data_IF_562398134943
#
_entry.id   IF_562398134943
#
_cell.length_a   1.000
_cell.length_b   1.000
_cell.length_c   1.000
_cell.angle_alpha   90.00
_cell.angle_beta   90.00
_cell.angle_gamma   90.00
#
_symmetry.space_group_name_H-M   'P 1'
#
loop_
_entity.id
_entity.type
_entity.pdbx_description
1 polymer ?
#
# COMPACT_ATOMS: atom_id res chain seq x y z
N UNK A 1 28.56 25.28 -50.90
CA UNK A 1 28.44 24.10 -50.63
C UNK A 1 27.77 24.06 -49.31
N UNK A 2 26.21 24.01 -49.11
CA UNK A 2 25.32 23.91 -47.99
C UNK A 2 25.23 22.24 -47.90
N UNK A 3 25.89 21.74 -47.34
CA UNK A 3 25.80 20.51 -46.60
C UNK A 3 24.20 20.33 -46.02
N UNK A 4 23.01 19.67 -46.88
CA UNK A 4 21.84 19.30 -46.23
C UNK A 4 22.15 18.14 -45.21
N UNK A 5 21.70 18.42 -44.30
CA UNK A 5 21.76 17.85 -42.80
C UNK A 5 20.58 17.06 -42.76
N UNK A 6 20.33 15.90 -43.59
CA UNK A 6 19.33 14.81 -43.81
C UNK A 6 19.06 14.35 -41.96
N UNK A 7 18.28 14.79 -41.77
CA UNK A 7 17.72 14.23 -40.02
C UNK A 7 16.82 12.75 -40.50
N UNK A 8 17.98 11.59 -39.97
CA UNK A 8 16.88 10.01 -40.11
C UNK A 8 16.03 10.17 -38.41
N UNK A 9 14.94 10.01 -38.48
CA UNK A 9 13.79 9.54 -37.75
C UNK A 9 14.38 8.34 -36.86
N UNK A 10 14.11 8.93 -35.52
CA UNK A 10 14.53 8.11 -34.41
C UNK A 10 13.46 7.49 -34.16
N UNK A 11 13.61 5.81 -33.97
CA UNK A 11 12.62 5.06 -33.49
C UNK A 11 12.99 4.27 -32.14
N UNK A 12 12.16 3.86 -31.31
CA UNK A 12 12.09 2.94 -30.20
C UNK A 12 11.39 2.05 -30.19
N UNK A 13 12.18 0.66 -29.52
CA UNK A 13 11.10 -0.21 -29.19
C UNK A 13 10.02 -0.13 -27.95
N UNK A 14 10.64 0.85 -26.86
CA UNK A 14 9.71 1.09 -25.92
C UNK A 14 9.71 2.27 -25.56
N UNK A 15 8.72 3.35 -25.30
CA UNK A 15 8.26 4.44 -24.69
C UNK A 15 7.67 4.42 -23.22
N UNK A 16 8.04 5.41 -22.50
CA UNK A 16 7.67 5.26 -21.02
C UNK A 16 7.42 7.26 -20.90
N UNK A 17 6.35 7.73 -20.82
CA UNK A 17 6.51 9.26 -20.69
C UNK A 17 5.46 9.68 -19.33
N UNK A 18 5.82 10.73 -18.91
CA UNK A 18 4.87 11.27 -18.27
C UNK A 18 5.09 13.09 -18.66
N UNK A 19 4.40 13.43 -19.40
CA UNK A 19 4.46 14.78 -19.86
C UNK A 19 3.48 15.44 -18.99
N UNK A 20 3.87 17.21 -18.51
CA UNK A 20 3.12 18.29 -18.17
C UNK A 20 1.74 17.89 -18.71
N UNK A 21 0.78 18.46 -17.37
CA UNK A 21 -0.48 17.43 -17.48
C UNK A 21 -1.46 19.27 -17.78
N UNK A 22 -1.94 19.02 -19.20
CA UNK A 22 -2.98 20.03 -19.62
C UNK A 22 -2.15 21.44 -20.06
N UNK A 23 -0.33 21.64 -20.29
CA UNK A 23 0.49 22.02 -20.68
C UNK A 23 -0.49 22.67 -22.47
N UNK A 24 -0.11 24.15 -22.13
CA UNK A 24 -0.55 25.49 -23.68
C UNK A 24 0.51 25.01 -24.42
N UNK A 25 -0.09 25.04 -25.72
CA UNK A 25 1.15 24.60 -26.93
C UNK A 25 0.49 25.48 -28.42
N UNK A 26 1.38 25.71 -28.93
CA UNK A 26 0.56 26.10 -30.27
C UNK A 26 0.28 25.03 -31.50
N UNK A 27 -0.70 24.97 -31.64
CA UNK A 27 -1.02 23.86 -32.56
C UNK A 27 -0.82 24.48 -34.19
N UNK A 28 -1.32 25.84 -34.49
CA UNK A 28 -1.07 26.45 -35.50
C UNK A 28 -0.30 25.80 -36.79
N UNK A 29 -0.22 25.22 -37.64
CA UNK A 29 0.08 24.67 -38.93
C UNK A 29 0.88 23.46 -38.85
N UNK A 30 0.19 22.67 -37.58
CA UNK A 30 -0.06 21.05 -37.19
C UNK A 30 -0.69 20.02 -38.08
N UNK A 31 -1.44 20.57 -39.00
CA UNK A 31 -2.28 19.82 -39.68
C UNK A 31 -2.00 18.87 -40.45
N UNK A 32 -0.59 19.30 -40.97
CA UNK A 32 0.11 18.86 -41.91
C UNK A 32 1.43 17.77 -41.24
N UNK A 33 1.48 17.98 -40.17
CA UNK A 33 2.30 17.31 -39.87
C UNK A 33 2.34 15.61 -39.42
N UNK A 34 3.38 14.69 -39.92
CA UNK A 34 3.52 13.59 -40.07
C UNK A 34 2.64 13.07 -38.38
N UNK A 35 3.20 13.67 -37.13
CA UNK A 35 2.60 12.97 -36.20
C UNK A 35 1.22 12.99 -35.85
N UNK A 36 0.66 14.34 -36.41
CA UNK A 36 -1.01 14.80 -36.17
C UNK A 36 -2.11 14.09 -37.13
N UNK A 37 -1.23 15.01 -38.81
CA UNK A 37 -1.99 14.32 -39.88
C UNK A 37 -3.09 13.32 -39.84
N UNK A 38 -2.96 11.81 -39.36
CA UNK A 38 -3.47 11.23 -38.96
C UNK A 38 -4.36 10.61 -38.08
N UNK A 39 -4.62 11.57 -36.55
CA UNK A 39 -5.00 11.48 -35.89
C UNK A 39 -5.93 12.77 -35.32
N UNK A 40 -4.99 14.12 -35.79
CA UNK A 40 -5.57 14.99 -35.81
C UNK A 40 -5.32 16.37 -34.69
N UNK A 41 -4.99 16.85 -34.57
CA UNK A 41 -4.54 18.33 -33.66
C UNK A 41 -5.00 18.32 -32.64
N UNK A 42 -4.25 18.42 -31.32
CA UNK A 42 -4.99 18.73 -29.53
C UNK A 42 -5.16 19.92 -29.83
N UNK A 43 -6.10 20.50 -28.62
CA UNK A 43 -6.48 22.08 -28.53
C UNK A 43 -5.32 22.53 -27.86
N UNK A 44 -5.18 24.15 -28.41
CA UNK A 44 -4.34 24.58 -27.44
C UNK A 44 -4.19 24.86 -26.24
N UNK A 45 -5.18 24.81 -25.18
CA UNK A 45 -4.98 24.55 -23.87
C UNK A 45 -4.74 23.82 -22.99
N UNK A 46 -4.20 22.27 -24.41
CA UNK A 46 -4.14 20.85 -23.52
C UNK A 46 -3.11 20.58 -24.67
N UNK A 47 -1.99 19.74 -24.26
CA UNK A 47 -1.17 19.39 -25.28
C UNK A 47 -1.60 18.01 -25.05
N UNK A 48 -2.45 17.55 -24.03
CA UNK A 48 -1.93 15.65 -23.70
C UNK A 48 -1.81 14.82 -24.71
N UNK A 49 -2.47 15.15 -25.95
CA UNK A 49 -2.77 14.21 -26.76
C UNK A 49 -1.71 15.05 -28.15
N UNK A 50 -1.16 16.22 -27.54
CA UNK A 50 0.15 16.22 -28.52
C UNK A 50 1.14 15.87 -28.66
N UNK A 51 1.43 15.28 -26.87
CA UNK A 51 2.63 13.95 -26.50
C UNK A 51 2.20 12.93 -26.62
N UNK A 52 0.89 13.00 -26.62
CA UNK A 52 0.94 11.05 -27.12
C UNK A 52 1.45 11.06 -28.20
N UNK A 53 0.41 11.71 -29.22
CA UNK A 53 0.98 11.31 -30.59
C UNK A 53 2.27 11.54 -30.92
N UNK A 54 3.33 12.63 -30.45
CA UNK A 54 4.36 12.52 -30.63
C UNK A 54 5.24 11.28 -30.22
N UNK A 55 5.14 10.95 -29.01
CA UNK A 55 5.61 9.67 -28.77
C UNK A 55 5.20 8.61 -29.54
N UNK A 56 4.09 8.45 -30.12
CA UNK A 56 3.54 7.03 -31.06
C UNK A 56 3.78 7.25 -31.85
N UNK A 57 4.24 8.39 -32.73
CA UNK A 57 5.22 8.37 -34.19
C UNK A 57 6.82 7.89 -34.05
N UNK A 58 7.08 7.92 -32.90
CA UNK A 58 8.50 7.65 -32.50
C UNK A 58 8.68 6.19 -32.13
N UNK A 59 7.58 5.60 -32.41
CA UNK A 59 7.36 4.36 -31.73
C UNK A 59 7.88 3.32 -32.78
N UNK A 60 8.89 2.31 -32.27
CA UNK A 60 8.47 1.35 -33.87
C UNK A 60 7.27 0.19 -33.83
N UNK A 61 6.95 -0.30 -34.75
CA UNK A 61 5.41 -0.72 -35.44
C UNK A 61 5.39 -2.11 -34.17
N UNK A 62 6.41 -2.90 -33.97
CA UNK A 62 6.12 -3.76 -32.55
C UNK A 62 6.29 -3.37 -31.22
N UNK A 63 6.87 -1.80 -31.05
CA UNK A 63 6.82 -1.64 -29.89
C UNK A 63 5.94 -1.10 -28.62
N UNK A 64 6.28 -1.11 -27.58
CA UNK A 64 5.15 -0.57 -26.79
C UNK A 64 5.40 0.35 -25.95
N UNK A 65 4.29 1.50 -26.03
CA UNK A 65 4.19 2.79 -25.13
C UNK A 65 3.39 3.38 -24.32
N UNK A 66 3.95 2.87 -22.77
CA UNK A 66 2.86 4.04 -21.88
C UNK A 66 3.08 5.25 -21.49
N UNK A 67 2.02 5.88 -21.20
CA UNK A 67 1.93 7.41 -20.61
C UNK A 67 0.90 7.22 -19.86
N UNK A 68 1.51 8.63 -19.12
CA UNK A 68 0.57 8.95 -17.82
C UNK A 68 -0.14 10.07 -18.18
N UNK A 69 -1.42 10.60 -17.93
CA UNK A 69 -2.52 11.75 -18.58
C UNK A 69 -3.86 12.03 -17.74
N UNK A 70 -4.02 13.05 -17.49
CA UNK A 70 -5.43 13.17 -16.61
C UNK A 70 -6.38 12.69 -17.17
N UNK A 71 -7.01 12.03 -15.99
CA UNK A 71 -8.72 11.03 -16.58
C UNK A 71 -8.81 11.35 -17.43
N UNK A 72 -9.18 13.15 -17.40
CA UNK A 72 -10.00 13.93 -18.46
C UNK A 72 -10.07 13.61 -19.67
N UNK A 73 -8.93 12.96 -20.37
CA UNK A 73 -8.53 12.71 -21.86
C UNK A 73 -9.67 12.09 -21.97
N UNK A 74 -9.63 10.81 -21.04
CA UNK A 74 -10.94 9.63 -22.01
C UNK A 74 -12.09 10.21 -22.12
N UNK A 75 -12.83 11.43 -21.59
CA UNK A 75 -14.61 11.93 -21.98
C UNK A 75 -14.30 12.71 -22.66
N UNK A 76 -13.38 14.08 -22.80
CA UNK A 76 -13.33 15.47 -22.91
C UNK A 76 -13.86 15.53 -24.43
N UNK A 77 -14.32 16.39 -25.08
CA UNK A 77 -14.65 16.27 -26.17
C UNK A 77 -14.31 17.21 -27.10
N UNK A 78 -14.95 17.51 -28.20
CA UNK A 78 -14.33 18.52 -29.28
C UNK A 78 -12.56 17.79 -29.71
N UNK A 79 -11.54 18.08 -29.75
CA UNK A 79 -10.42 17.91 -30.81
C UNK A 79 -10.30 16.59 -30.32
N UNK A 80 -10.04 16.67 -28.83
CA UNK A 80 -10.04 15.13 -28.24
C UNK A 80 -10.60 14.28 -28.50
N UNK A 81 -11.73 14.24 -28.84
CA UNK A 81 -12.69 13.19 -29.07
C UNK A 81 -12.36 12.77 -30.46
N UNK A 82 -11.92 13.51 -31.32
CA UNK A 82 -11.61 13.17 -32.82
C UNK A 82 -10.63 12.52 -32.87
N UNK A 83 -9.05 12.65 -31.67
CA UNK A 83 -8.21 11.91 -31.64
C UNK A 83 -8.39 10.67 -31.10
N UNK A 84 -9.24 10.43 -29.93
CA UNK A 84 -9.72 9.54 -29.43
C UNK A 84 -10.46 8.37 -30.22
N UNK A 85 -11.15 8.87 -31.08
CA UNK A 85 -12.08 8.25 -32.01
C UNK A 85 -11.06 7.34 -32.99
N UNK A 86 -10.10 8.38 -33.81
CA UNK A 86 -8.83 8.08 -34.40
C UNK A 86 -8.17 6.67 -33.97
N UNK A 87 -7.72 6.92 -32.62
CA UNK A 87 -6.76 6.74 -31.94
C UNK A 87 -7.36 4.99 -31.91
N UNK A 88 -8.56 4.96 -31.52
CA UNK A 88 -10.20 3.17 -31.40
C UNK A 88 -9.53 2.72 -32.87
N UNK A 89 -10.13 4.33 -33.80
CA UNK A 89 -10.42 3.08 -34.91
C UNK A 89 -9.31 2.50 -36.23
N UNK A 90 -8.10 3.23 -35.68
CA UNK A 90 -6.60 2.76 -36.02
C UNK A 90 -6.19 1.29 -35.24
N UNK A 91 -6.85 1.16 -34.12
CA UNK A 91 -6.29 0.15 -33.14
C UNK A 91 -4.94 -0.06 -32.75
N UNK A 92 -5.00 1.07 -31.79
CA UNK A 92 -3.80 2.31 -31.41
C UNK A 92 -4.08 1.60 -29.44
N UNK A 93 -5.03 1.94 -29.05
CA UNK A 93 -5.02 1.69 -27.70
C UNK A 93 -5.11 0.77 -27.09
N UNK A 94 -4.33 -0.25 -26.55
CA UNK A 94 -4.53 -1.18 -26.11
C UNK A 94 -4.79 -1.92 -24.59
N UNK A 95 -4.39 -0.85 -23.69
CA UNK A 95 -5.16 -0.86 -22.40
C UNK A 95 -5.12 0.75 -21.81
N UNK A 96 -5.81 0.97 -20.50
CA UNK A 96 -6.44 2.04 -20.27
C UNK A 96 -6.46 1.57 -18.44
N UNK A 97 -5.70 2.08 -17.76
CA UNK A 97 -5.40 2.17 -16.18
C UNK A 97 -5.59 2.98 -15.16
N UNK A 98 -6.81 3.35 -14.62
CA UNK A 98 -7.10 3.98 -13.71
C UNK A 98 -6.33 4.10 -12.62
N UNK A 99 -5.50 5.07 -12.12
CA UNK A 99 -4.74 5.01 -10.84
C UNK A 99 -5.14 5.68 -10.03
N UNK A 100 -5.20 5.76 -8.09
CA UNK A 100 -5.33 6.31 -6.93
C UNK A 100 -5.00 7.63 -7.61
N UNK A 101 -6.42 8.68 -6.91
CA UNK A 101 -5.86 10.10 -6.79
C UNK A 101 -4.53 10.03 -5.54
N UNK A 102 -4.32 11.51 -5.84
CA UNK A 102 -2.89 11.79 -4.64
C UNK A 102 -1.87 10.95 -5.10
N UNK A 103 -1.55 10.46 -6.27
CA UNK A 103 -0.73 9.53 -6.60
C UNK A 103 0.96 10.41 -6.57
N UNK A 104 0.54 11.79 -7.09
CA UNK A 104 1.83 12.35 -8.03
C UNK A 104 1.98 13.68 -7.11
N UNK A 105 3.06 14.48 -6.51
CA UNK A 105 3.70 15.52 -5.70
C UNK A 105 2.53 16.63 -6.78
N UNK A 106 1.83 17.47 -5.73
CA UNK A 106 1.65 18.70 -6.29
C UNK A 106 0.11 18.64 -7.02
N UNK A 107 -0.19 17.42 -7.11
CA UNK A 107 -1.86 17.48 -7.54
C UNK A 107 -2.33 16.42 -6.99
N UNK A 108 -4.06 16.76 -7.00
CA UNK A 108 -4.75 15.52 -6.11
C UNK A 108 -5.62 15.23 -7.64
N UNK A 109 -5.36 15.23 -8.98
CA UNK A 109 -6.14 15.18 -9.88
C UNK A 109 -6.25 13.27 -10.07
N UNK A 110 -6.75 12.43 -10.24
CA UNK A 110 -7.31 10.98 -11.00
C UNK A 110 -6.52 11.48 -12.37
N UNK A 111 -5.18 10.24 -11.97
CA UNK A 111 -4.75 10.13 -13.34
C UNK A 111 -4.55 8.78 -14.26
N UNK A 112 -4.70 8.51 -15.58
CA UNK A 112 -4.64 6.66 -16.03
C UNK A 112 -3.40 6.87 -16.69
N UNK A 113 -2.91 5.23 -16.70
CA UNK A 113 -1.59 5.27 -17.85
C UNK A 113 -2.76 4.70 -19.02
N UNK A 114 -1.95 5.26 -20.21
CA UNK A 114 -2.46 4.50 -21.30
C UNK A 114 -1.78 3.87 -22.12
N UNK A 115 -1.32 2.50 -21.96
CA UNK A 115 -0.55 1.39 -22.96
C UNK A 115 -1.29 1.75 -24.42
N UNK A 116 -0.62 1.76 -25.48
CA UNK A 116 -0.39 1.50 -26.98
C UNK A 116 0.67 1.07 -27.85
N UNK A 117 0.00 0.49 -28.71
CA UNK A 117 0.89 -0.07 -29.50
C UNK A 117 0.33 -0.42 -31.40
N UNK A 118 1.43 -0.04 -32.45
CA UNK A 118 0.88 -0.09 -33.79
C UNK A 118 0.48 -1.51 -33.93
N UNK A 119 1.02 -2.38 -33.46
CA UNK A 119 0.37 -3.28 -33.91
C UNK A 119 -0.35 -4.51 -33.16
N UNK A 120 -1.54 -4.58 -33.37
CA UNK A 120 -2.42 -5.39 -32.20
C UNK A 120 -2.61 -6.44 -32.86
N UNK A 121 -2.96 -7.96 -32.31
CA UNK A 121 -3.80 -8.88 -32.76
C UNK A 121 -5.72 -8.65 -32.72
N UNK A 122 -5.74 -7.86 -31.39
CA UNK A 122 -7.50 -7.93 -30.88
C UNK A 122 -7.41 -6.13 -31.12
N UNK A 123 -8.98 -5.75 -31.13
CA UNK A 123 -9.42 -4.74 -31.47
C UNK A 123 -9.91 -4.44 -30.05
N UNK A 124 -9.90 -5.40 -28.84
CA UNK A 124 -10.58 -4.71 -27.95
C UNK A 124 -9.80 -4.11 -26.48
N UNK A 125 -9.78 -3.21 -26.15
CA UNK A 125 -9.13 -2.26 -25.17
C UNK A 125 -9.68 -2.90 -23.96
N UNK A 126 -8.85 -3.34 -23.31
CA UNK A 126 -8.56 -3.62 -21.66
C UNK A 126 -8.76 -2.21 -20.48
N UNK A 127 -9.51 -2.55 -20.29
CA UNK A 127 -10.05 -1.03 -18.92
C UNK A 127 -9.53 -1.56 -17.67
N UNK A 128 -9.39 -1.16 -16.83
CA UNK A 128 -8.76 -1.32 -15.49
C UNK A 128 -8.78 -0.59 -14.43
N UNK A 129 -9.58 -0.38 -13.33
CA UNK A 129 -9.68 0.33 -12.14
C UNK A 129 -8.88 -0.12 -11.03
N UNK A 130 -7.58 0.27 -11.19
CA UNK A 130 -6.67 0.43 -10.03
C UNK A 130 -6.91 1.51 -9.10
N UNK A 131 -8.04 2.90 -8.84
CA UNK A 131 -8.22 3.53 -8.28
C UNK A 131 -8.40 3.38 -6.60
N UNK A 132 -8.84 1.97 -6.05
CA UNK A 132 -8.44 1.08 -5.11
C UNK A 132 -7.46 0.92 -4.23
N UNK A 133 -6.46 0.40 -5.38
CA UNK A 133 -5.20 -0.56 -5.07
C UNK A 133 -4.21 1.09 -4.36
N UNK A 134 -3.92 0.94 -3.25
CA UNK A 134 -2.68 1.81 -2.48
C UNK A 134 -2.49 1.81 -1.39
N UNK A 135 -1.50 2.12 -0.88
CA UNK A 135 -1.56 2.55 0.80
C UNK A 135 -1.15 4.23 0.93
N UNK A 136 -1.76 4.68 2.46
CA UNK A 136 -1.55 6.65 2.70
C UNK A 136 0.39 6.37 2.94
N UNK A 137 0.74 7.28 2.42
CA UNK A 137 1.89 7.69 2.85
C UNK A 137 1.89 9.61 3.02
N UNK A 138 1.76 9.61 4.31
CA UNK A 138 1.47 11.05 4.25
C UNK A 138 0.31 11.56 3.85
N UNK A 139 0.54 13.01 3.11
CA UNK A 139 -0.78 13.43 2.38
C UNK A 139 -1.20 12.51 0.89
N UNK A 140 -0.01 11.77 0.63
CA UNK A 140 -0.11 11.04 -0.74
C UNK A 140 -0.66 9.30 -0.84
N UNK A 141 -0.62 8.97 -2.03
CA UNK A 141 -1.06 7.88 -2.43
C UNK A 141 -0.05 7.14 -2.82
N UNK A 142 0.50 5.99 -2.81
CA UNK A 142 1.24 5.23 -2.98
C UNK A 142 0.76 3.58 -3.56
N UNK A 143 1.23 3.35 -4.70
CA UNK A 143 0.64 2.10 -4.99
C UNK A 143 1.23 0.84 -4.08
N UNK A 144 1.54 -0.22 -3.71
CA UNK A 144 2.47 -1.29 -3.22
C UNK A 144 3.30 -2.19 -4.41
N UNK A 145 3.70 -3.06 -3.73
CA UNK A 145 4.18 -3.96 -5.45
C UNK A 145 2.93 -4.61 -5.20
N UNK A 146 2.09 -5.16 -4.74
CA UNK A 146 0.98 -6.26 -5.18
C UNK A 146 -0.24 -5.33 -6.15
N UNK A 147 -0.07 -3.94 -5.78
CA UNK A 147 -0.91 -3.50 -6.51
C UNK A 147 -0.47 -3.06 -8.05
N UNK A 148 0.94 -2.41 -8.05
CA UNK A 148 1.79 -2.58 -9.10
C UNK A 148 1.81 -4.32 -10.38
N UNK A 149 2.28 -5.50 -9.63
CA UNK A 149 2.51 -7.04 -10.10
C UNK A 149 0.92 -7.18 -10.66
N UNK A 150 -0.32 -7.05 -10.05
CA UNK A 150 -1.55 -6.87 -10.20
C UNK A 150 -1.81 -6.25 -11.65
N UNK A 151 -1.58 -5.10 -11.53
CA UNK A 151 -1.80 -4.25 -12.96
C UNK A 151 -0.76 -4.71 -14.07
N UNK A 152 0.26 -5.10 -13.76
CA UNK A 152 1.22 -5.50 -14.68
C UNK A 152 0.33 -7.00 -14.98
N UNK A 153 0.53 -8.11 -14.21
CA UNK A 153 -0.22 -9.38 -14.95
C UNK A 153 -1.24 -9.49 -15.37
N UNK A 154 -2.55 -8.27 -15.03
CA UNK A 154 -3.90 -8.10 -16.00
C UNK A 154 -3.95 -8.07 -17.12
N UNK A 155 -2.27 -7.00 -17.41
CA UNK A 155 -2.27 -5.98 -18.61
C UNK A 155 -1.84 -7.77 -19.38
N UNK A 156 -0.76 -8.17 -18.99
CA UNK A 156 0.03 -9.47 -19.47
C UNK A 156 -0.34 -10.24 -19.90
N UNK A 157 -1.40 -10.67 -19.47
CA UNK A 157 -2.26 -11.96 -19.55
C UNK A 157 -3.79 -11.58 -19.61
N UNK A 158 -3.76 -10.23 -20.00
CA UNK A 158 -5.73 -9.78 -20.32
C UNK A 158 -6.75 -9.80 -20.50
N UNK A 159 -6.61 -10.14 -18.23
CA UNK A 159 -7.36 -11.00 -17.51
C UNK A 159 -8.69 -10.13 -17.54
N UNK A 160 -9.75 -10.85 -17.07
CA UNK A 160 -11.09 -9.95 -16.84
C UNK A 160 -11.06 -10.61 -15.07
N UNK A 161 -11.55 -9.48 -14.39
CA UNK A 161 -11.14 -9.34 -12.98
C UNK A 161 -12.26 -8.69 -12.56
N UNK A 162 -13.78 -8.89 -11.75
CA UNK A 162 -15.29 -8.98 -11.23
C UNK A 162 -14.46 -7.14 -10.09
N UNK A 163 -14.95 -6.35 -10.59
CA UNK A 163 -14.81 -5.07 -9.90
C UNK A 163 -13.61 -4.04 -10.35
N UNK A 164 -12.86 -5.11 -11.34
CA UNK A 164 -11.75 -4.39 -11.68
C UNK A 164 -10.96 -4.02 -13.29
N UNK A 165 -11.53 -5.42 -13.99
CA UNK A 165 -10.46 -4.88 -15.12
C UNK A 165 -11.98 -5.88 -16.09
N UNK A 166 -11.68 -5.42 -17.33
CA UNK A 166 -12.86 -5.43 -18.29
C UNK A 166 -12.39 -5.28 -19.68
N UNK A 167 -12.35 -6.43 -20.67
CA UNK A 167 -12.00 -7.09 -21.84
C UNK A 167 -13.37 -6.17 -22.92
N UNK A 168 -13.39 -4.55 -23.72
CA UNK A 168 -14.30 -4.18 -24.26
C UNK A 168 -13.94 -4.14 -25.38
N UNK A 169 -14.94 -4.73 -26.73
CA UNK A 169 -14.91 -4.49 -27.83
C UNK A 169 -15.14 -3.18 -28.32
N UNK A 170 -14.06 -2.85 -29.39
CA UNK A 170 -14.76 -1.62 -30.03
C UNK A 170 -15.94 -1.31 -30.65
N UNK A 171 -16.87 -2.33 -30.74
CA UNK A 171 -18.31 -1.91 -31.17
C UNK A 171 -18.71 -1.35 -29.51
N UNK A 172 -18.30 -2.04 -28.65
CA UNK A 172 -19.02 -1.27 -27.52
C UNK A 172 -18.69 0.02 -27.36
N UNK A 173 -17.48 0.40 -27.63
CA UNK A 173 -16.73 1.65 -27.43
C UNK A 173 -17.22 2.92 -28.67
N UNK A 174 -17.66 2.07 -29.81
CA UNK A 174 -18.17 3.14 -30.88
C UNK A 174 -19.62 3.06 -30.42
N UNK A 175 -20.55 2.60 -29.96
CA UNK A 175 -21.55 2.55 -29.07
C UNK A 175 -21.70 3.57 -27.94
N UNK A 176 -20.84 3.70 -27.01
CA UNK A 176 -20.41 4.63 -26.43
C UNK A 176 -19.88 5.73 -26.81
N UNK A 177 -20.14 6.03 -27.92
CA UNK A 177 -19.32 7.76 -28.71
C UNK A 177 -18.05 7.91 -28.36
N UNK A 178 -17.10 7.04 -28.62
CA UNK A 178 -15.64 6.76 -28.02
C UNK A 178 -14.87 7.32 -26.67
N UNK A 179 -16.18 7.43 -25.88
CA UNK A 179 -16.27 7.78 -24.33
C UNK A 179 -15.50 6.50 -23.62
N UNK A 180 -14.10 6.43 -23.09
CA UNK A 180 -13.53 5.65 -22.32
C UNK A 180 -13.54 5.78 -21.01
N UNK A 181 -14.18 6.71 -20.42
CA UNK A 181 -14.35 6.93 -19.04
C UNK A 181 -14.86 5.41 -18.46
N UNK A 182 -13.61 4.83 -17.24
CA UNK A 182 -13.10 3.24 -16.75
C UNK A 182 -14.70 3.30 -16.29
N UNK A 183 -15.59 4.50 -15.26
CA UNK A 183 -16.79 3.93 -14.46
C UNK A 183 -17.98 3.30 -15.40
N UNK A 184 -17.74 3.74 -16.74
CA UNK A 184 -18.95 3.17 -17.91
C UNK A 184 -18.57 1.49 -18.16
N UNK A 185 -17.42 1.22 -17.60
CA UNK A 185 -17.14 -0.41 -18.47
C UNK A 185 -17.14 -1.24 -16.91
N UNK A 186 -15.68 -0.64 -15.84
CA UNK A 186 -15.93 -0.74 -14.69
C UNK A 186 -16.58 -0.69 -13.43
N UNK A 187 -17.87 -1.46 -13.07
CA UNK A 187 -18.38 -0.47 -11.80
C UNK A 187 -17.83 -1.42 -10.21
N UNK A 188 -16.70 -0.43 -10.23
CA UNK A 188 -15.95 -1.03 -8.96
C UNK A 188 -16.12 -0.26 -7.61
N UNK A 189 -17.93 0.12 -7.58
CA UNK A 189 -18.56 0.49 -6.34
C UNK A 189 -18.69 -0.69 -5.44
N UNK A 190 -18.76 -0.35 -4.37
CA UNK A 190 -19.14 -1.30 -3.04
C UNK A 190 -20.98 -1.00 -3.50
N UNK A 191 -21.41 -2.72 -3.28
CA UNK A 191 -22.63 -2.63 -3.22
C UNK A 191 -23.61 -1.78 -2.12
N UNK A 192 -24.28 -1.18 -2.39
CA UNK A 192 -25.33 -0.06 -1.44
C UNK A 192 -26.17 -1.07 -0.32
N UNK A 193 -25.15 -0.03 0.97
CA UNK A 193 -25.92 -1.16 2.25
C UNK A 193 -27.16 -1.06 2.11
N UNK A 194 -27.84 -2.50 2.12
CA UNK A 194 -29.11 -2.77 2.56
C UNK A 194 -29.42 -2.11 3.83
N UNK A 195 -30.37 -1.63 4.15
CA UNK A 195 -31.02 -0.93 5.53
C UNK A 195 -32.16 -2.16 5.89
N UNK A 196 -32.12 -3.00 6.57
CA UNK A 196 -33.11 -3.80 7.16
C UNK A 196 -33.57 -3.10 7.96
N UNK A 197 -35.05 -2.15 8.17
CA UNK A 197 -35.53 -1.63 9.32
C UNK A 197 -36.38 -2.31 10.03
N UNK A 198 -36.64 -3.89 10.03
CA UNK A 198 -36.79 -4.49 10.83
C UNK A 198 -35.82 -4.94 11.70
N UNK A 199 -34.80 -5.32 10.88
CA UNK A 199 -33.16 -5.61 11.88
C UNK A 199 -32.93 -4.66 12.95
N UNK A 200 -32.83 -3.27 12.68
CA UNK A 200 -32.55 -1.99 13.03
C UNK A 200 -33.83 -2.06 14.51
N UNK A 201 -34.86 -2.48 14.28
CA UNK A 201 -36.05 -1.89 14.95
C UNK A 201 -36.37 -2.99 16.34
N UNK A 202 -36.06 -4.39 15.69
CA UNK A 202 -35.87 -5.15 16.42
C UNK A 202 -35.26 -6.67 16.70
N UNK A 203 -34.21 -6.14 16.48
CA UNK A 203 -32.72 -6.99 16.12
C UNK A 203 -32.56 -8.08 15.16
N UNK A 204 -31.69 -8.68 15.38
CA UNK A 204 -31.41 -9.69 14.55
C UNK A 204 -30.13 -9.46 13.20
N UNK A 205 -29.94 -10.53 12.22
CA UNK A 205 -29.16 -10.10 11.34
C UNK A 205 -29.98 -10.79 10.45
N UNK A 206 -30.11 -9.97 8.93
CA UNK A 206 -30.52 -10.87 7.54
C UNK A 206 -30.02 -11.86 7.60
N UNK A 207 -30.50 -13.10 6.54
CA UNK A 207 -29.90 -14.24 6.43
C UNK A 207 -29.27 -13.93 5.04
N UNK A 208 -30.01 -12.75 4.59
CA UNK A 208 -28.98 -12.35 3.19
C UNK A 208 -27.55 -11.62 3.33
N UNK A 209 -27.22 -11.04 4.62
CA UNK A 209 -26.05 -10.15 4.65
C UNK A 209 -24.96 -11.72 5.04
N UNK A 210 -25.66 -12.58 6.38
CA UNK A 210 -24.83 -13.90 6.22
C UNK A 210 -24.22 -14.51 5.27
N UNK A 211 -25.31 -14.88 4.31
CA UNK A 211 -25.31 -15.42 3.44
C UNK A 211 -24.17 -14.66 2.20
N UNK A 212 -24.19 -13.04 2.11
CA UNK A 212 -22.97 -12.63 1.13
C UNK A 212 -21.47 -13.02 1.92
N UNK A 213 -21.28 -14.04 2.87
CA UNK A 213 -20.74 -14.47 3.06
C UNK A 213 -19.86 -16.00 2.39
N UNK A 214 -20.63 -16.26 1.13
CA UNK A 214 -21.06 -17.97 0.96
C UNK A 214 -19.57 -18.56 0.38
N UNK A 215 -18.50 -17.76 -0.04
CA UNK A 215 -17.06 -18.10 -0.43
C UNK A 215 -16.39 -18.53 0.65
N UNK A 216 -16.93 -18.18 2.33
CA UNK A 216 -16.53 -18.10 3.62
C UNK A 216 -16.99 -19.62 4.04
N UNK A 217 -18.35 -19.85 3.87
CA UNK A 217 -19.12 -20.87 4.00
C UNK A 217 -18.49 -21.88 3.52
N UNK A 218 -18.06 -22.44 2.22
CA UNK A 218 -17.94 -23.08 1.30
C UNK A 218 -16.20 -23.82 1.48
N UNK A 219 -15.27 -22.64 2.21
CA UNK A 219 -14.31 -23.01 2.62
C UNK A 219 -14.18 -23.58 4.13
N UNK A 220 -15.59 -23.19 4.22
CA UNK A 220 -15.27 -23.77 6.27
C UNK A 220 -16.53 -24.00 6.77
N UNK A 221 -16.76 -25.55 6.16
CA UNK A 221 -18.24 -26.19 6.15
C UNK A 221 -18.23 -26.29 7.72
N UNK A 222 -19.68 -26.31 8.13
CA UNK A 222 -20.44 -25.75 8.97
C UNK A 222 -19.95 -24.29 10.23
N UNK A 223 -19.03 -23.89 10.31
CA UNK A 223 -18.82 -22.63 10.87
C UNK A 223 -20.25 -21.58 11.00
N UNK A 224 -20.71 -21.47 9.38
CA UNK A 224 -21.66 -20.84 9.41
C UNK A 224 -22.95 -21.17 10.66
N UNK A 225 -23.39 -22.59 10.57
CA UNK A 225 -24.14 -22.64 11.10
C UNK A 225 -23.55 -23.07 12.94
N UNK A 226 -22.27 -23.39 13.18
CA UNK A 226 -21.49 -23.18 14.85
C UNK A 226 -22.04 -21.32 15.30
N UNK A 227 -21.65 -20.27 14.56
CA UNK A 227 -21.74 -19.07 14.70
C UNK A 227 -23.26 -18.05 15.13
N UNK A 228 -24.16 -18.80 14.21
CA UNK A 228 -25.43 -18.21 13.60
C UNK A 228 -26.47 -19.52 14.11
N UNK A 229 -27.65 -19.13 14.47
CA UNK A 229 -29.34 -19.40 14.73
C UNK A 229 -30.23 -18.46 14.37
N UNK A 230 -31.31 -19.42 13.72
CA UNK A 230 -31.96 -18.81 13.29
C UNK A 230 -33.19 -18.45 14.39
N UNK A 231 -33.88 -17.02 14.94
CA UNK A 231 -34.82 -16.76 15.40
C UNK A 231 -35.93 -16.20 15.43
N UNK A 232 -35.71 -15.96 13.77
CA UNK A 232 -37.55 -15.63 13.28
C UNK A 232 -37.11 -15.61 11.78
N UNK A 233 -37.87 -16.34 10.80
CA UNK A 233 -37.91 -16.45 9.47
C UNK A 233 -36.85 -15.29 8.78
N UNK A 234 -36.18 -15.67 8.09
CA UNK A 234 -34.84 -14.85 7.25
C UNK A 234 -34.23 -14.20 8.48
N UNK A 235 -34.14 -14.39 9.49
CA UNK A 235 -32.93 -13.44 10.69
C UNK A 235 -32.48 -14.66 11.30
N UNK A 236 -31.13 -14.23 11.77
CA UNK A 236 -30.23 -15.17 12.58
C UNK A 236 -29.74 -14.12 13.72
N UNK A 237 -29.28 -15.01 15.08
CA UNK A 237 -28.54 -14.24 15.45
C UNK A 237 -27.40 -15.01 16.23
N UNK A 238 -26.01 -14.12 16.56
CA UNK A 238 -24.87 -15.10 17.10
C UNK A 238 -25.48 -16.06 18.53
N UNK A 239 -24.74 -17.49 18.28
CA UNK A 239 -24.68 -18.75 19.52
C UNK A 239 -23.92 -17.96 20.49
N UNK A 240 -22.62 -17.42 19.98
CA UNK A 240 -21.74 -17.04 21.23
C UNK A 240 -21.33 -15.61 21.15
N UNK A 241 -21.20 -15.34 22.51
CA UNK A 241 -20.52 -13.68 22.14
C UNK A 241 -18.88 -13.81 21.99
N UNK A 242 -18.85 -15.08 22.10
CA UNK A 242 -17.06 -14.78 21.29
C UNK A 242 -17.21 -15.65 20.17
N UNK A 243 -17.51 -14.47 19.00
CA UNK A 243 -17.27 -15.19 17.77
C UNK A 243 -15.69 -15.49 17.24
N UNK A 244 -14.76 -14.63 17.45
CA UNK A 244 -13.26 -14.48 17.37
C UNK A 244 -12.95 -15.78 17.84
N UNK A 245 -13.01 -16.20 18.59
CA UNK A 245 -12.53 -17.14 19.47
C UNK A 245 -13.11 -18.80 18.89
N UNK A 246 -14.21 -18.62 18.60
CA UNK A 246 -15.30 -19.98 18.05
C UNK A 246 -14.98 -19.97 16.90
N UNK A 247 -14.26 -18.91 15.90
CA UNK A 247 -13.92 -18.89 14.22
C UNK A 247 -12.57 -19.95 14.26
N UNK A 248 -11.69 -19.40 15.35
CA UNK A 248 -10.10 -19.43 16.11
C UNK A 248 -9.98 -20.99 16.00
N UNK A 249 -10.78 -21.35 17.09
CA UNK A 249 -11.17 -23.28 17.33
C UNK A 249 -11.75 -23.61 16.77
N UNK A 250 -12.46 -23.45 15.35
CA UNK A 250 -13.04 -24.27 14.58
C UNK A 250 -12.43 -25.11 13.79
N UNK A 251 -12.66 -26.64 13.93
CA UNK A 251 -12.17 -27.30 13.05
C UNK A 251 -11.54 -27.16 11.48
N UNK A 252 -12.62 -26.76 10.94
CA UNK A 252 -12.40 -26.41 9.39
C UNK A 252 -11.44 -25.42 9.55
N UNK A 253 -11.25 -24.55 10.20
CA UNK A 253 -10.16 -23.19 10.27
C UNK A 253 -9.29 -23.76 10.44
N UNK A 254 -9.25 -24.98 11.46
CA UNK A 254 -7.79 -25.75 11.48
C UNK A 254 -7.18 -26.45 10.56
N UNK A 255 -8.25 -27.06 10.18
CA UNK A 255 -7.47 -28.03 8.77
C UNK A 255 -7.56 -26.87 7.31
N UNK A 256 -7.80 -25.81 7.72
CA UNK A 256 -7.59 -24.83 6.73
C UNK A 256 -5.97 -24.25 6.80
N UNK A 257 -5.66 -24.05 8.06
CA UNK A 257 -4.70 -23.44 8.64
C UNK A 257 -3.25 -24.46 8.37
N UNK A 258 -3.82 -25.63 8.84
CA UNK A 258 -2.51 -26.96 8.19
C UNK A 258 -2.69 -27.30 6.47
N UNK A 259 -3.68 -26.84 5.81
CA UNK A 259 -3.81 -26.69 4.25
C UNK A 259 -2.95 -25.92 3.12
N UNK A 260 -3.14 -24.65 4.30
CA UNK A 260 -2.19 -23.54 4.13
C UNK A 260 0.01 -23.32 4.56
N UNK A 261 -0.23 -24.33 5.31
CA UNK A 261 1.03 -24.73 5.87
C UNK A 261 1.69 -26.01 5.00
N UNK A 262 0.81 -26.43 4.50
CA UNK A 262 1.61 -28.05 3.63
C UNK A 262 1.43 -27.55 2.23
N UNK A 263 0.84 -26.36 2.07
CA UNK A 263 1.35 -25.79 0.30
C UNK A 263 3.00 -24.89 0.64
N UNK A 264 3.63 -24.85 1.69
CA UNK A 264 4.62 -23.90 1.63
C UNK A 264 5.97 -25.53 2.07
N UNK A 265 5.37 -26.71 1.94
CA UNK A 265 6.24 -27.45 2.33
C UNK A 265 7.75 -27.39 1.01
N UNK A 266 8.41 -27.66 0.88
CA UNK A 266 9.73 -27.54 0.46
C UNK A 266 10.39 -26.34 -0.15
N UNK A 267 9.29 -25.40 0.27
CA UNK A 267 9.56 -24.21 -0.13
C UNK A 267 10.71 -23.27 0.33
N UNK A 268 10.95 -23.74 1.81
CA UNK A 268 12.47 -23.23 2.15
C UNK A 268 13.84 -24.17 1.71
N UNK A 269 14.15 -25.13 1.03
CA UNK A 269 15.01 -25.96 0.86
C UNK A 269 15.26 -25.06 -0.54
N UNK A 270 13.90 -24.86 -1.60
CA UNK A 270 13.84 -24.24 -2.37
C UNK A 270 14.68 -22.48 -2.66
N UNK A 271 14.23 -21.94 -1.85
CA UNK A 271 15.10 -20.73 -1.15
C UNK A 271 16.37 -20.61 -1.09
N UNK A 272 16.57 -21.87 0.10
CA UNK A 272 18.20 -22.21 0.37
C UNK A 272 19.09 -22.48 -0.89
N UNK A 273 18.51 -23.34 -1.75
CA UNK A 273 19.29 -23.55 -2.91
C UNK A 273 19.47 -22.48 -3.78
N UNK A 274 18.45 -21.75 -3.79
CA UNK A 274 18.67 -20.33 -5.00
C UNK A 274 19.42 -19.24 -4.53
N UNK A 275 19.46 -18.95 -3.64
CA UNK A 275 19.90 -17.96 -2.74
C UNK A 275 20.26 -17.73 -1.99
N UNK A 276 21.08 -19.38 -1.52
CA UNK A 276 22.49 -19.44 -0.10
C UNK A 276 23.52 -20.23 -1.11
N UNK A 277 23.11 -21.12 -1.56
CA UNK A 277 24.01 -22.38 -2.42
C UNK A 277 24.26 -22.13 -3.69
N UNK A 278 23.63 -20.86 -4.36
CA UNK A 278 23.70 -20.51 -5.75
C UNK A 278 23.84 -19.23 -5.88
N UNK A 279 24.26 -18.55 -4.85
CA UNK A 279 23.65 -16.83 -4.78
C UNK A 279 25.05 -15.99 -5.57
N UNK A 280 26.00 -16.81 -6.03
CA UNK A 280 26.69 -15.91 -6.97
C UNK A 280 26.61 -15.97 -7.85
N UNK A 281 25.50 -16.40 -8.90
CA UNK A 281 25.47 -17.03 -10.34
C UNK A 281 23.96 -16.82 -10.20
N UNK A 282 23.13 -16.63 -9.45
CA UNK A 282 21.59 -16.44 -9.62
C UNK A 282 21.46 -14.72 -10.22
N UNK A 283 20.59 -14.96 -11.55
CA UNK A 283 20.42 -13.57 -11.53
C UNK A 283 18.92 -12.68 -10.69
N UNK A 284 19.39 -11.64 -9.91
CA UNK A 284 18.32 -11.20 -9.13
C UNK A 284 16.82 -11.48 -9.90
N UNK A 285 16.83 -10.51 -10.75
CA UNK A 285 15.54 -10.34 -11.70
C UNK A 285 15.41 -11.71 -11.99
N UNK A 286 15.24 -12.59 -12.51
CA UNK A 286 15.44 -14.02 -12.83
C UNK A 286 14.83 -14.64 -11.78
N UNK A 287 15.08 -14.45 -10.90
CA UNK A 287 14.89 -15.29 -10.02
C UNK A 287 13.85 -14.84 -8.84
N UNK A 288 13.60 -13.41 -8.68
CA UNK A 288 12.41 -12.72 -8.26
C UNK A 288 10.93 -13.55 -9.10
N UNK A 289 11.14 -13.40 -10.57
CA UNK A 289 9.90 -14.37 -11.18
C UNK A 289 9.72 -15.44 -11.19
N UNK A 290 11.28 -16.11 -10.75
CA UNK A 290 11.34 -17.85 -10.27
C UNK A 290 9.98 -17.73 -9.11
N UNK A 291 10.75 -17.59 -7.92
CA UNK A 291 9.73 -17.50 -6.91
C UNK A 291 8.61 -16.97 -6.69
N UNK A 292 7.97 -15.53 -7.39
CA UNK A 292 6.93 -15.35 -7.55
C UNK A 292 6.08 -16.63 -8.14
N UNK A 293 6.31 -16.96 -8.95
CA UNK A 293 5.66 -18.12 -10.00
C UNK A 293 5.38 -19.22 -9.59
N UNK A 294 6.52 -19.79 -8.26
CA UNK A 294 6.12 -21.19 -7.03
C UNK A 294 5.28 -20.37 -6.26
N UNK A 295 5.26 -18.87 -5.64
CA UNK A 295 4.13 -18.63 -4.39
C UNK A 295 2.82 -18.79 -5.11
N UNK A 296 2.58 -18.01 -6.22
CA UNK A 296 1.41 -18.11 -7.37
C UNK A 296 0.93 -19.76 -7.21
N UNK A 297 1.90 -20.47 -7.57
CA UNK A 297 1.37 -21.72 -7.73
C UNK A 297 1.12 -22.05 -6.69
N UNK A 298 1.38 -22.25 -5.69
CA UNK A 298 1.63 -22.63 -4.00
C UNK A 298 -0.12 -21.95 -3.63
N UNK A 299 -0.22 -20.65 -3.50
CA UNK A 299 -1.58 -20.22 -3.35
C UNK A 299 -2.66 -21.14 -4.21
N UNK A 300 -2.61 -20.55 -5.24
CA UNK A 300 -3.76 -20.63 -6.06
C UNK A 300 -4.45 -22.25 -6.04
N UNK A 301 -3.72 -23.24 -5.28
CA UNK A 301 -3.83 -24.23 -4.20
C UNK A 301 -5.02 -24.08 -3.16
N UNK A 302 -4.32 -22.70 -2.73
CA UNK A 302 -5.26 -22.44 -1.30
C UNK A 302 -6.62 -21.79 -1.33
N UNK A 303 -8.13 -21.89 -1.43
CA UNK A 303 -9.07 -21.08 -1.33
C UNK A 303 -8.89 -19.67 -0.61
N UNK A 304 -9.85 -18.60 -0.89
CA UNK A 304 -9.13 -17.85 -0.32
C UNK A 304 -7.99 -17.31 0.20
N UNK A 305 -6.91 -17.61 -0.27
CA UNK A 305 -5.57 -16.55 -0.01
C UNK A 305 -5.58 -16.30 -1.68
N UNK A 306 -5.21 -15.33 -1.30
CA UNK A 306 -4.73 -13.59 -2.12
C UNK A 306 -3.56 -14.06 -2.66
N UNK A 307 -3.37 -14.49 -4.05
CA UNK A 307 -1.78 -14.44 -4.55
C UNK A 307 -0.84 -12.82 -4.41
N UNK A 308 -1.75 -12.03 -5.06
CA UNK A 308 -0.49 -10.81 -4.40
C UNK A 308 -0.53 -9.79 -3.06
N UNK A 309 -1.56 -10.81 -1.84
CA UNK A 309 -1.43 -10.83 -0.77
C UNK A 309 -0.04 -10.95 -0.22
N UNK A 310 0.19 -12.41 -0.83
CA UNK A 310 1.23 -12.85 -0.50
C UNK A 310 2.50 -12.59 -1.32
N UNK A 311 2.37 -12.43 -2.57
CA UNK A 311 3.42 -11.46 -3.12
C UNK A 311 3.99 -10.40 -2.36
N UNK A 312 2.91 -9.24 -2.22
CA UNK A 312 3.40 -8.04 -0.73
C UNK A 312 4.27 -8.36 0.17
N UNK A 313 4.23 -9.83 0.60
CA UNK A 313 4.95 -10.47 2.11
C UNK A 313 6.53 -10.01 0.92
N UNK A 314 6.63 -11.15 -0.08
CA UNK A 314 7.71 -11.51 -0.69
C UNK A 314 8.04 -10.28 -0.97
N UNK A 315 7.70 -9.32 -1.53
CA UNK A 315 8.64 -8.08 -2.32
C UNK A 315 9.16 -7.09 -1.54
N UNK A 316 8.69 -7.47 -0.35
CA UNK A 316 8.75 -6.34 0.97
C UNK A 316 10.63 -6.36 1.22
N UNK A 317 10.66 -8.45 1.27
CA UNK A 317 12.09 -8.82 1.53
C UNK A 317 12.94 -8.60 0.71
N UNK A 318 12.47 -8.86 -0.89
CA UNK A 318 13.07 -8.81 -2.03
C UNK A 318 13.92 -8.13 -2.24
N UNK A 319 13.43 -6.58 -1.70
CA UNK A 319 13.86 -5.32 -2.14
C UNK A 319 15.25 -5.47 -1.65
N UNK A 320 15.24 -5.94 -0.15
CA UNK A 320 16.52 -5.86 0.69
C UNK A 320 17.08 -7.06 -0.48
N UNK A 321 16.43 -8.03 -0.21
CA UNK A 321 17.27 -9.53 -0.71
C UNK A 321 18.41 -8.60 -1.81
N UNK A 322 17.78 -8.15 -3.11
CA UNK A 322 18.06 -8.00 -4.35
C UNK A 322 19.40 -6.78 -4.66
N UNK A 323 19.43 -6.57 -3.44
CA UNK A 323 20.62 -5.78 -3.35
C UNK A 323 21.50 -6.29 -2.18
N UNK A 324 21.52 -7.05 -1.58
CA UNK A 324 22.22 -7.84 -1.01
C UNK A 324 23.13 -8.84 -1.62
N UNK A 325 22.10 -9.28 -2.74
CA UNK A 325 22.65 -10.37 -3.64
C UNK A 325 24.02 -9.31 -4.38
N UNK A 326 23.38 -8.61 -5.20
CA UNK A 326 24.64 -7.57 -5.80
C UNK A 326 25.30 -7.65 -5.44
N UNK A 327 25.36 -6.89 -4.03
CA UNK A 327 26.71 -6.43 -3.51
C UNK A 327 27.27 -7.52 -3.30
N UNK A 328 26.92 -9.18 -2.84
CA UNK A 328 27.38 -10.31 -2.55
C UNK A 328 28.35 -10.85 -3.80
N UNK A 329 27.96 -10.50 -4.63
CA UNK A 329 28.12 -10.78 -6.31
C UNK A 329 29.63 -9.99 -6.77
N UNK A 330 29.36 -8.60 -6.53
CA UNK A 330 30.25 -7.58 -6.72
C UNK A 330 31.70 -7.19 -5.99
N UNK A 331 31.36 -8.01 -4.57
CA UNK A 331 32.15 -7.21 -3.75
C UNK A 331 32.59 -8.95 -2.93
N UNK A 332 32.11 -9.76 -2.96
CA UNK A 332 32.55 -11.41 -2.73
C UNK A 332 32.09 -10.98 -0.98
N UNK A 333 31.87 -12.40 -0.20
CA UNK A 333 31.22 -12.64 0.93
C UNK A 333 32.42 -12.12 1.99
N UNK A 334 33.51 -11.24 1.48
CA UNK A 334 34.07 -10.14 2.88
C UNK A 334 33.16 -9.50 3.04
N UNK A 335 32.67 -8.85 2.73
CA UNK A 335 31.28 -7.54 2.74
C UNK A 335 30.31 -8.05 3.78
N UNK A 336 30.40 -9.17 4.32
CA UNK A 336 29.00 -9.67 5.20
C UNK A 336 29.64 -8.71 6.86
N UNK A 337 31.28 -9.01 6.77
CA UNK A 337 31.89 -7.96 7.99
C UNK A 337 32.09 -6.92 7.74
N UNK A 338 31.68 -5.81 6.78
CA UNK A 338 31.88 -4.81 6.80
C UNK A 338 30.45 -3.41 7.83
N UNK A 339 30.93 -3.11 7.92
CA UNK A 339 30.08 -1.82 9.14
C UNK A 339 30.16 -0.58 8.30
N UNK A 340 29.00 -0.05 7.84
CA UNK A 340 28.81 1.47 7.81
C UNK A 340 28.23 2.87 8.72
N UNK A 341 28.67 3.76 8.76
CA UNK A 341 28.27 4.50 9.33
C UNK A 341 26.58 4.73 9.32
N UNK A 342 25.81 4.55 10.59
CA UNK A 342 24.56 4.68 10.48
C UNK A 342 23.91 6.67 10.63
N UNK A 343 23.42 7.09 9.59
CA UNK A 343 23.40 8.59 9.42
C UNK A 343 22.09 8.81 9.74
N UNK A 344 21.84 9.68 10.48
CA UNK A 344 20.33 9.80 10.89
C UNK A 344 20.26 11.76 10.68
N UNK A 345 19.04 11.92 9.90
CA UNK A 345 18.88 13.40 9.89
C UNK A 345 17.70 13.53 11.41
N UNK A 346 18.66 14.56 11.67
CA UNK A 346 18.29 15.27 13.26
C UNK A 346 17.96 17.15 12.50
N UNK A 347 16.56 17.04 13.07
CA UNK A 347 15.88 18.40 13.02
C UNK A 347 16.22 19.48 13.51
N UNK A 348 17.43 20.98 13.73
CA UNK A 348 17.69 21.12 14.87
C UNK A 348 16.22 22.20 15.00
N UNK A 349 16.04 22.02 16.75
CA UNK A 349 14.57 22.63 17.21
C UNK A 349 15.35 24.10 17.66
N UNK A 350 15.85 25.21 17.08
CA UNK A 350 16.07 26.73 17.21
C UNK A 350 15.27 27.06 16.44
N UNK A 351 14.48 28.15 17.35
CA UNK A 351 13.63 28.72 16.29
C UNK A 351 14.26 29.94 15.18
N UNK A 352 14.33 29.64 14.49
CA UNK A 352 15.46 30.74 13.32
C UNK A 352 14.42 29.52 11.70
N UNK A 353 13.88 30.55 11.00
CA UNK A 353 12.96 30.36 9.71
C UNK A 353 13.64 29.37 8.27
N UNK A 354 14.90 29.16 8.90
CA UNK A 354 15.33 28.15 7.87
C UNK A 354 15.83 26.83 8.44
N UNK A 355 14.74 25.21 8.20
CA UNK A 355 14.64 24.09 8.35
C UNK A 355 16.18 23.72 8.20
N UNK A 356 17.03 23.81 8.68
CA UNK A 356 18.13 23.56 8.27
C UNK A 356 18.56 22.01 9.24
N UNK A 357 18.29 20.76 8.34
CA UNK A 357 18.26 19.55 8.45
C UNK A 357 19.77 19.32 8.27
N UNK A 358 20.00 18.44 9.44
CA UNK A 358 21.72 18.29 9.53
C UNK A 358 22.12 16.58 9.39
N UNK A 359 22.40 16.24 8.40
CA UNK A 359 22.67 14.73 8.93
C UNK A 359 23.83 14.82 9.50
N UNK A 360 23.38 13.56 11.19
CA UNK A 360 24.35 12.76 11.38
C UNK A 360 25.07 11.79 11.87
N UNK A 361 26.24 11.23 12.33
CA UNK A 361 26.23 9.92 12.37
C UNK A 361 25.88 9.47 13.85
N UNK A 362 25.05 8.57 13.74
CA UNK A 362 24.39 7.91 14.87
C UNK A 362 24.15 6.29 15.03
N UNK A 363 26.12 6.24 15.48
CA UNK A 363 26.20 4.96 15.72
C UNK A 363 26.85 4.34 14.44
N UNK A 364 26.77 2.91 14.00
CA UNK A 364 27.05 1.86 13.21
C UNK A 364 25.77 1.18 12.81
N UNK A 365 25.85 0.65 11.68
CA UNK A 365 24.93 -0.48 11.19
C UNK A 365 25.65 -1.16 10.55
N UNK A 366 25.43 -2.39 10.10
CA UNK A 366 26.07 -3.66 9.49
C UNK A 366 25.63 -3.22 7.35
N UNK A 367 26.92 -3.50 6.96
CA UNK A 367 26.71 -3.02 5.65
C UNK A 367 25.98 -3.92 4.84
N UNK A 368 25.16 -5.67 4.95
CA UNK A 368 24.82 -5.95 4.79
C UNK A 368 24.16 -6.89 5.95
N UNK A 369 24.27 -7.37 6.64
CA UNK A 369 23.73 -8.14 8.23
C UNK A 369 23.67 -6.88 9.05
N UNK A 370 22.05 -6.87 9.43
CA UNK A 370 21.48 -5.54 10.11
C UNK A 370 21.53 -6.27 11.40
N UNK A 371 22.10 -4.96 12.35
CA UNK A 371 22.66 -5.46 13.59
C UNK A 371 21.34 -6.09 14.56
N UNK A 372 20.07 -5.99 13.95
CA UNK A 372 18.80 -6.42 14.96
C UNK A 372 18.96 -7.54 14.75
N UNK A 373 19.02 -8.46 13.19
CA UNK A 373 19.35 -9.99 13.19
C UNK A 373 20.82 -10.84 13.72
N UNK A 374 21.49 -9.73 13.79
CA UNK A 374 22.81 -10.35 14.98
C UNK A 374 22.04 -10.50 15.97
N UNK A 375 21.50 -9.27 16.30
CA UNK A 375 21.13 -9.45 18.60
C UNK A 375 20.14 -10.30 18.68
N UNK A 376 19.28 -10.48 17.49
CA UNK A 376 17.90 -11.38 17.51
C UNK A 376 18.63 -12.59 18.02
N UNK A 377 19.70 -13.18 17.52
CA UNK A 377 20.33 -14.34 17.28
C UNK A 377 21.34 -15.00 18.49
N UNK A 378 22.05 -13.80 18.78
CA UNK A 378 23.06 -13.37 19.86
C UNK A 378 22.87 -13.43 21.55
N UNK A 379 21.44 -12.42 20.90
CA UNK A 379 21.17 -11.80 22.76
C UNK A 379 19.33 -11.98 22.44
N UNK A 380 18.90 -13.22 22.11
CA UNK A 380 17.23 -13.18 22.27
C UNK A 380 16.72 -12.54 23.37
N UNK A 381 16.95 -12.85 24.63
CA UNK A 381 16.15 -12.67 25.82
C UNK A 381 16.35 -10.97 26.35
N UNK A 382 17.82 -10.39 26.23
CA UNK A 382 17.91 -8.86 25.62
C UNK A 382 16.66 -8.07 24.90
N UNK A 383 16.42 -8.98 24.00
CA UNK A 383 15.55 -8.21 23.02
C UNK A 383 14.34 -8.29 22.69
N UNK A 384 13.60 -9.88 23.51
CA UNK A 384 12.58 -9.51 24.04
C UNK A 384 12.23 -9.49 25.48
N UNK A 385 12.94 -8.72 25.95
CA UNK A 385 12.89 -7.78 27.90
C UNK A 385 12.56 -6.38 26.74
N UNK A 386 13.43 -6.27 25.48
CA UNK A 386 13.21 -4.80 24.84
C UNK A 386 11.47 -4.70 24.44
N UNK A 387 11.29 -5.57 23.76
CA UNK A 387 9.88 -5.82 23.04
C UNK A 387 8.75 -5.74 24.05
N UNK A 388 8.74 -6.75 25.21
CA UNK A 388 8.03 -6.50 26.33
C UNK A 388 7.91 -4.73 26.92
N UNK A 389 8.85 -4.39 27.00
CA UNK A 389 9.42 -2.53 27.80
C UNK A 389 8.52 -1.47 26.38
N UNK A 390 8.97 -1.96 25.08
CA UNK A 390 8.45 -1.16 24.05
C UNK A 390 6.72 -0.99 24.02
N UNK A 391 6.58 -2.93 23.80
CA UNK A 391 4.94 -2.73 24.53
C UNK A 391 4.11 -2.45 25.46
N UNK A 392 4.77 -2.40 26.19
CA UNK A 392 4.20 -1.69 27.64
C UNK A 392 4.35 0.33 27.36
N UNK A 393 5.44 0.30 27.04
CA UNK A 393 5.14 2.16 26.02
C UNK A 393 4.13 2.25 25.52
N UNK A 394 3.57 1.78 24.82
CA UNK A 394 2.44 1.78 23.72
C UNK A 394 1.42 1.67 24.70
N UNK A 395 1.26 0.56 25.13
CA UNK A 395 0.01 0.87 26.04
C UNK A 395 -0.07 2.16 26.88
N UNK A 396 1.17 2.16 27.84
CA UNK A 396 0.89 3.59 28.38
C UNK A 396 0.61 5.05 27.60
N UNK A 397 1.19 4.75 26.39
CA UNK A 397 0.80 5.68 25.86
C UNK A 397 -0.65 6.50 25.14
N UNK A 398 -1.41 4.80 24.86
CA UNK A 398 -2.63 4.64 24.46
C UNK A 398 -3.92 5.32 25.81
N UNK A 399 -3.46 4.95 27.25
CA UNK A 399 -3.84 5.10 28.25
C UNK A 399 -3.93 6.48 28.78
N UNK A 400 -3.00 6.86 28.11
CA UNK A 400 -2.30 9.13 28.32
C UNK A 400 -3.20 9.51 27.44
N UNK A 401 -3.95 8.56 26.09
CA UNK A 401 -4.79 9.70 25.23
C UNK A 401 -6.17 9.33 25.54
N UNK A 402 -6.53 7.93 26.40
CA UNK A 402 -7.93 7.65 26.71
C UNK A 402 -8.67 8.67 27.73
N UNK A 403 -6.86 9.04 28.61
CA UNK A 403 -7.69 10.05 29.61
C UNK A 403 -7.74 11.37 29.30
N UNK A 404 -6.21 11.71 28.15
CA UNK A 404 -7.03 12.94 27.55
C UNK A 404 -8.37 13.57 26.73
N UNK A 405 -8.88 12.25 26.39
CA UNK A 405 -10.02 12.43 25.66
C UNK A 405 -11.08 12.28 26.58
N UNK A 406 -11.13 11.66 27.72
CA UNK A 406 -11.89 11.64 28.75
C UNK A 406 -12.10 12.74 29.46
N UNK A 407 -11.54 13.68 29.18
CA UNK A 407 -11.57 15.04 29.70
C UNK A 407 -12.26 16.08 29.19
N UNK A 408 -13.12 16.81 29.75
CA UNK A 408 -14.21 17.68 29.26
C UNK A 408 -13.31 19.29 28.91
N UNK A 409 -14.64 20.03 28.22
CA UNK A 409 -13.18 21.24 27.54
C UNK A 409 -12.95 22.06 28.58
N UNK A 410 -13.35 22.32 29.54
CA UNK A 410 -13.11 22.93 30.60
C UNK A 410 -11.33 22.32 30.90
N UNK A 411 -11.34 21.92 32.00
CA UNK A 411 -10.18 20.55 31.80
C UNK A 411 -8.98 20.70 30.76
N UNK A 412 -9.37 20.83 29.33
CA UNK A 412 -8.77 20.50 28.59
C UNK A 412 -8.00 21.86 28.37
N UNK A 413 -8.53 23.35 29.12
CA UNK A 413 -7.78 24.35 29.03
C UNK A 413 -6.69 24.62 30.06
N UNK A 414 -6.29 23.17 30.94
CA UNK A 414 -5.45 23.44 32.04
C UNK A 414 -4.38 23.92 31.15
N UNK A 415 -3.42 24.11 32.37
CA UNK A 415 -1.78 24.60 31.36
C UNK A 415 -0.66 22.86 31.32
N UNK A 416 -1.66 21.57 32.12
CA UNK A 416 -0.78 20.75 32.33
C UNK A 416 -1.12 19.57 30.86
N UNK A 417 -1.86 20.38 29.76
CA UNK A 417 -1.81 19.75 27.70
C UNK A 417 -0.98 20.65 27.64
N UNK A 418 -0.53 20.06 26.44
CA UNK A 418 0.33 21.21 25.30
C UNK A 418 -0.86 22.05 24.46
N UNK A 419 -0.09 22.48 23.47
CA UNK A 419 -0.97 23.90 22.68
C UNK A 419 -1.81 23.10 21.76
N UNK A 420 -1.58 21.66 21.09
CA UNK A 420 -2.50 20.75 20.66
C UNK A 420 -3.35 19.97 21.34
N UNK A 421 -3.63 19.75 22.80
CA UNK A 421 -4.51 18.85 23.90
C UNK A 421 -4.30 17.60 23.18
N UNK A 422 -3.09 17.06 22.92
CA UNK A 422 -2.74 15.94 22.49
C UNK A 422 -1.49 15.06 23.40
N UNK A 423 -1.62 16.06 24.42
CA UNK A 423 0.07 15.36 25.17
C UNK A 423 0.29 16.16 26.44
N UNK A 424 0.60 15.59 27.11
CA UNK A 424 0.90 16.09 29.14
C UNK A 424 2.31 16.99 28.61
N UNK A 425 1.92 17.84 29.50
CA UNK A 425 3.42 18.52 30.11
C UNK A 425 4.00 18.85 31.06
N UNK A 426 4.83 17.31 30.91
CA UNK A 426 5.46 16.85 31.67
C UNK A 426 5.93 17.70 33.61
N UNK A 427 5.90 18.96 33.23
CA UNK A 427 6.35 19.91 34.16
C UNK A 427 4.85 20.25 35.06
N UNK A 428 4.01 21.14 34.09
CA UNK A 428 3.04 21.35 34.68
C UNK A 428 2.29 20.14 35.72
N UNK A 429 1.89 19.03 34.89
CA UNK A 429 1.12 18.22 35.11
C UNK A 429 1.56 17.61 36.76
N UNK A 430 3.45 17.75 36.73
CA UNK A 430 3.81 17.61 38.42
C UNK A 430 3.57 18.46 38.96
N UNK A 431 3.63 19.13 38.41
CA UNK A 431 3.08 20.56 39.79
C UNK A 431 1.61 20.31 40.53
N UNK A 432 0.90 20.51 39.33
CA UNK A 432 -0.51 19.89 39.61
C UNK A 432 -0.65 18.91 40.32
N UNK A 433 -0.37 17.67 39.72
CA UNK A 433 0.32 16.29 41.03
C UNK A 433 0.79 16.82 42.27
N UNK A 434 1.87 17.92 42.41
CA UNK A 434 2.40 18.05 43.77
C UNK A 434 1.59 18.89 44.45
N UNK A 435 0.41 19.95 44.06
CA UNK A 435 -0.40 20.67 44.78
C UNK A 435 -1.92 19.35 45.20
N UNK A 436 -2.20 18.94 44.24
CA UNK A 436 -3.31 17.84 44.90
C UNK A 436 -2.74 16.59 46.05
N UNK A 437 -1.32 16.01 46.01
CA UNK A 437 -0.36 15.23 46.99
C UNK A 437 -0.22 15.71 48.41
N UNK A 438 -0.23 17.30 48.09
CA UNK A 438 0.02 18.23 49.87
C UNK A 438 -1.53 18.20 50.48
N UNK A 439 -2.65 17.35 49.65
CA UNK A 439 -4.05 17.80 50.66
C UNK A 439 -4.39 16.48 50.98
N UNK A 440 -3.66 15.09 50.42
CA UNK A 440 -4.36 13.81 50.51
C UNK A 440 -3.43 12.67 51.47
N UNK A 441 -3.72 12.40 52.63
CA UNK A 441 -2.60 11.38 52.81
C UNK A 441 -3.30 10.28 52.06
N UNK A 442 -2.56 9.07 51.24
CA UNK A 442 -2.56 7.89 50.90
C UNK A 442 -1.39 6.66 50.63
N UNK A 443 -1.25 5.44 50.80
CA UNK A 443 -0.67 5.09 50.64
C UNK A 443 0.02 4.91 48.67
N UNK A 444 -0.91 4.72 47.64
CA UNK A 444 -1.11 4.94 46.74
C UNK A 444 -0.35 6.11 46.28
N UNK A 445 -0.65 7.12 46.93
CA UNK A 445 -0.06 8.55 46.38
C UNK A 445 1.51 8.54 46.84
N UNK A 446 1.75 8.07 48.17
CA UNK A 446 3.27 8.24 48.84
C UNK A 446 3.98 7.41 47.54
N UNK A 447 3.66 6.06 46.98
CA UNK A 447 4.03 5.76 45.93
C UNK A 447 4.53 5.98 44.79
N UNK A 448 3.10 6.78 44.26
CA UNK A 448 3.78 7.87 43.08
C UNK A 448 4.30 9.17 43.44
N UNK A 449 4.34 9.56 44.48
CA UNK A 449 5.37 10.85 44.91
C UNK A 449 7.24 9.86 45.11
N UNK A 450 7.08 8.81 45.44
CA UNK A 450 8.48 8.19 45.52
C UNK A 450 8.68 8.08 43.63
N UNK A 451 7.78 7.26 42.78
CA UNK A 451 8.20 7.11 41.62
C UNK A 451 8.44 8.06 40.61
N UNK A 452 8.05 9.60 41.22
CA UNK A 452 7.48 11.04 40.61
C UNK A 452 9.33 11.55 40.47
N UNK A 453 9.96 11.37 41.83
CA UNK A 453 11.03 11.26 42.34
C UNK A 453 12.21 10.85 42.13
N UNK A 454 12.33 9.93 41.35
CA UNK A 454 13.39 9.07 40.35
C UNK A 454 13.56 9.82 39.89
N UNK A 455 14.98 9.73 39.20
CA UNK A 455 16.15 9.97 38.02
C UNK A 455 15.56 8.80 37.33
N UNK A 456 15.36 8.57 35.70
CA UNK A 456 15.01 8.10 34.85
C UNK A 456 15.88 6.62 34.86
N UNK A 457 17.34 6.68 35.37
CA UNK A 457 17.51 5.53 35.62
C UNK A 457 17.67 4.70 36.75
N UNK A 458 16.56 5.93 38.05
CA UNK A 458 16.60 5.25 38.90
C UNK A 458 15.06 4.78 38.81
N UNK A 459 14.67 5.33 38.05
CA UNK A 459 13.32 4.93 37.72
C UNK A 459 13.29 3.30 37.08
N UNK A 460 14.33 2.89 36.09
CA UNK A 460 13.64 1.81 35.83
C UNK A 460 14.54 1.12 36.58
N UNK A 461 15.78 1.18 37.26
CA UNK A 461 15.96 0.31 38.62
C UNK A 461 14.86 -0.32 40.09
N UNK A 462 14.37 0.81 39.78
CA UNK A 462 12.94 0.17 40.80
C UNK A 462 11.84 -0.05 40.39
N UNK A 463 11.55 0.17 38.55
CA UNK A 463 10.64 -1.03 37.80
C UNK A 463 11.30 -2.53 38.22
N UNK A 464 12.41 -2.84 37.71
CA UNK A 464 13.24 -3.79 37.53
C UNK A 464 12.73 -4.39 38.72
N UNK A 465 12.85 -3.77 40.26
CA UNK A 465 12.68 -4.28 41.40
C UNK A 465 10.92 -4.80 42.03
N UNK A 466 9.85 -4.15 40.96
CA UNK A 466 8.72 -4.00 42.02
C UNK A 466 8.08 -5.50 41.48
N UNK A 467 7.52 -5.93 42.37
CA UNK A 467 6.57 -7.31 42.66
C UNK A 467 5.58 -6.82 41.66
N UNK A 468 4.50 -7.70 41.34
CA UNK A 468 2.99 -7.56 40.54
C UNK A 468 1.83 -6.88 41.98
N UNK A 469 2.34 -7.07 42.99
CA UNK A 469 1.79 -6.18 43.89
C UNK A 469 2.13 -4.85 44.06
N UNK A 470 3.22 -4.52 43.81
CA UNK A 470 3.70 -3.05 43.76
C UNK A 470 3.11 -2.24 42.67
N UNK A 471 2.97 -3.20 41.22
CA UNK A 471 2.73 -2.31 40.32
C UNK A 471 1.43 -2.04 39.99
N UNK A 472 0.27 -3.04 40.89
CA UNK A 472 -0.95 -2.71 40.66
C UNK A 472 -1.47 -1.06 41.93
N UNK A 473 -0.50 -0.87 42.78
CA UNK A 473 -0.41 0.61 43.67
C UNK A 473 0.33 1.72 42.65
N UNK A 474 0.92 1.29 41.67
CA UNK A 474 1.40 2.50 40.60
C UNK A 474 0.28 2.70 39.21
N UNK A 475 -0.11 1.85 39.28
CA UNK A 475 -1.23 2.05 37.85
C UNK A 475 -2.55 2.81 38.56
#
# INVERSE_FOLDING_TARGET
>A
NKKETTYKLVRVDAVVSNPPYSQKWDPKDKEFDPRYKDFGVAPKAKADFAFLLHDLYHLEDDGIMTIVLPHGVLFRGGEEAKIRENLIEKNRIDAIIGLPENIFFGTNIATIIMVLKKNRPSSDVLIIDASKGFEKSGKNNKLRASDIKKIVDTVKYRTEIDKYSVLVSKETVKENEYNLNITRYVDSTDDPEKWDIRATMFGGIPVSEVDAFEKYWEAFPGLRDALFKEVSAGYLQPRTKDIKGTIDSFESVEAYRVTFTKAFVGFYETLKEDLIDGILDVSAEQEKEKITEDIFGRIDRVKLADRYVAYQVFAKYWDIISADIEMLQTEGFQVITQVDPNMVIKKNNKNDADDEVTEVQDGWKGHILPFELVQEILMPDEIEAIRVLEERLSEIAEEYMEIIDSLDEDEKQGSFLNDSNDAFVSKELKSACDEILQEVESDEINALNKYMSLSKKEALTFMKSCSDADWNHIE
#
